data_IF_883939637017
#
_entry.id   IF_883939637017
#
_cell.length_a   1.000
_cell.length_b   1.000
_cell.length_c   1.000
_cell.angle_alpha   90.00
_cell.angle_beta   90.00
_cell.angle_gamma   90.00
#
_symmetry.space_group_name_H-M   'P 1'
#
loop_
_entity.id
_entity.type
_entity.pdbx_description
1 polymer ?
#
# COMPACT_ATOMS: atom_id res chain seq x y z
N UNK A 1 48.27 -17.53 33.31
CA UNK A 1 48.41 -18.55 31.99
C UNK A 1 46.64 -18.86 31.88
N UNK A 2 46.58 -18.35 30.49
CA UNK A 2 45.49 -17.82 29.54
C UNK A 2 44.44 -19.49 30.02
N UNK A 3 43.67 -18.29 29.90
CA UNK A 3 41.73 -18.55 29.05
C UNK A 3 41.49 -16.68 28.76
N UNK A 4 41.88 -16.47 27.62
CA UNK A 4 41.42 -16.19 25.97
C UNK A 4 40.29 -15.77 26.12
N UNK A 5 39.70 -14.84 26.38
CA UNK A 5 38.82 -13.82 25.67
C UNK A 5 38.85 -13.34 24.80
N UNK A 6 38.59 -14.04 23.59
CA UNK A 6 39.17 -13.69 22.12
C UNK A 6 37.66 -13.99 21.61
N UNK A 7 37.08 -13.01 22.22
CA UNK A 7 36.00 -11.89 22.08
C UNK A 7 35.80 -11.87 20.14
N UNK A 8 34.82 -12.96 19.92
CA UNK A 8 34.47 -13.21 18.21
C UNK A 8 34.28 -11.87 18.30
N UNK A 9 34.38 -11.39 16.83
CA UNK A 9 33.61 -10.14 16.20
C UNK A 9 32.55 -10.80 15.86
N UNK A 10 31.25 -10.21 16.14
CA UNK A 10 29.77 -10.29 15.82
C UNK A 10 29.99 -9.16 14.81
N UNK A 11 30.01 -9.96 13.58
CA UNK A 11 29.73 -9.37 12.35
C UNK A 11 28.61 -8.64 12.37
N UNK A 12 28.43 -7.80 13.24
CA UNK A 12 26.48 -7.21 13.02
C UNK A 12 26.67 -6.68 11.73
N UNK A 13 25.54 -6.94 10.84
CA UNK A 13 25.14 -6.30 9.76
C UNK A 13 24.70 -5.07 9.94
N UNK A 14 25.32 -4.00 9.83
CA UNK A 14 24.53 -2.87 10.24
C UNK A 14 22.86 -2.91 9.99
N UNK A 15 22.10 -2.37 10.63
CA UNK A 15 20.47 -2.66 10.28
C UNK A 15 20.22 -1.62 9.08
N UNK A 16 20.87 -0.68 8.46
CA UNK A 16 20.51 -0.24 7.32
C UNK A 16 20.54 -1.36 5.43
N UNK A 17 21.57 -2.21 6.62
CA UNK A 17 21.81 -4.05 5.09
C UNK A 17 20.56 -4.57 5.50
N UNK A 18 19.58 -4.69 6.63
CA UNK A 18 18.91 -5.21 6.61
C UNK A 18 17.14 -4.91 5.40
N UNK A 19 17.21 -5.83 4.93
CA UNK A 19 16.22 -6.02 3.63
C UNK A 19 15.31 -5.27 4.32
N UNK A 20 14.17 -5.96 5.29
CA UNK A 20 13.38 -5.38 5.96
C UNK A 20 13.34 -3.98 5.93
N UNK A 21 14.31 -3.49 7.12
CA UNK A 21 14.90 -2.00 7.32
C UNK A 21 14.58 -1.27 5.98
N UNK A 22 15.34 -1.64 5.04
CA UNK A 22 15.48 -0.78 4.04
C UNK A 22 14.14 -1.12 3.44
N UNK A 23 13.22 -1.79 3.01
CA UNK A 23 12.21 -1.90 2.33
C UNK A 23 11.02 -1.21 2.88
N UNK A 24 11.38 -0.97 4.23
CA UNK A 24 10.04 -0.17 4.91
C UNK A 24 10.56 1.38 5.04
N UNK A 25 12.03 1.87 5.17
CA UNK A 25 12.29 3.16 4.57
C UNK A 25 12.06 3.43 3.63
N UNK A 26 11.92 2.59 2.42
CA UNK A 26 12.01 3.04 0.85
C UNK A 26 10.23 3.49 1.00
N UNK A 27 9.42 2.06 1.36
CA UNK A 27 8.20 2.33 1.33
C UNK A 27 7.22 3.47 2.04
N UNK A 28 8.23 4.09 3.29
CA UNK A 28 7.86 4.74 3.72
C UNK A 28 7.88 6.35 3.39
N UNK A 29 8.98 6.86 2.23
CA UNK A 29 9.62 7.88 1.37
C UNK A 29 8.68 7.89 0.25
N UNK A 30 8.10 6.63 -0.24
CA UNK A 30 7.04 6.84 -1.45
C UNK A 30 6.03 7.13 -0.69
N UNK A 31 5.22 6.56 0.41
CA UNK A 31 4.24 6.85 0.76
C UNK A 31 3.74 8.26 0.97
N UNK A 32 5.11 8.67 1.89
CA UNK A 32 5.02 10.98 2.16
C UNK A 32 4.60 11.16 0.43
N UNK A 33 5.55 11.00 0.18
CA UNK A 33 5.66 11.63 -1.13
C UNK A 33 4.18 11.03 -1.92
N UNK A 34 3.96 10.48 -1.89
CA UNK A 34 2.83 9.73 -2.61
C UNK A 34 1.35 11.17 -2.00
N UNK A 35 1.37 11.15 -0.50
CA UNK A 35 0.26 11.84 0.47
C UNK A 35 0.66 13.44 -0.06
N UNK A 36 1.76 13.75 -0.41
CA UNK A 36 1.98 15.27 -0.40
C UNK A 36 1.34 15.52 -2.21
N UNK A 37 1.26 14.42 -2.47
CA UNK A 37 0.76 14.96 -3.73
C UNK A 37 -0.87 14.90 -3.67
N UNK A 38 -1.51 13.45 -3.19
CA UNK A 38 -2.81 13.25 -3.16
C UNK A 38 -3.46 14.75 -2.21
N UNK A 39 -2.87 14.67 -1.09
CA UNK A 39 -2.95 16.36 -0.32
C UNK A 39 -3.48 17.39 -1.16
N UNK A 40 -2.12 18.12 -1.64
CA UNK A 40 -2.26 19.03 -2.77
C UNK A 40 -3.41 18.87 -3.80
N UNK A 41 -3.96 17.91 -4.46
CA UNK A 41 -4.91 18.18 -5.64
C UNK A 41 -6.17 17.15 -4.99
N UNK A 42 -6.34 16.70 -3.94
CA UNK A 42 -7.75 16.02 -3.11
C UNK A 42 -8.13 16.30 -1.75
N UNK A 43 -6.70 16.51 -1.09
CA UNK A 43 -7.51 16.50 0.73
C UNK A 43 -6.70 15.09 0.92
N UNK A 44 -6.66 13.89 0.26
CA UNK A 44 -6.78 12.78 0.75
C UNK A 44 -5.61 12.37 0.76
N UNK A 45 -5.19 10.98 2.11
CA UNK A 45 -3.92 10.70 2.14
C UNK A 45 -3.56 9.29 0.82
N UNK A 46 -2.82 8.81 1.14
CA UNK A 46 -2.45 6.89 -0.13
C UNK A 46 -3.58 6.09 0.12
N UNK A 47 -3.72 5.97 1.73
CA UNK A 47 -4.31 4.98 2.10
C UNK A 47 -5.65 4.85 1.63
N UNK A 48 -6.44 5.97 1.35
CA UNK A 48 -7.81 6.51 1.55
C UNK A 48 -7.96 6.36 0.00
N UNK A 49 -6.83 7.06 -1.03
CA UNK A 49 -6.83 6.98 -2.10
C UNK A 49 -6.37 5.64 -2.64
N UNK A 50 -5.85 4.40 -2.19
CA UNK A 50 -5.97 3.04 -2.48
C UNK A 50 -7.44 2.49 -2.55
N UNK A 51 -8.51 2.79 -1.68
CA UNK A 51 -9.51 2.35 -1.59
C UNK A 51 -9.92 3.14 -2.88
N UNK A 52 -10.16 4.46 -2.62
CA UNK A 52 -10.90 5.13 -3.92
C UNK A 52 -10.40 4.33 -5.37
N UNK A 53 -9.23 4.17 -5.96
CA UNK A 53 -8.51 3.17 -6.77
C UNK A 53 -8.96 2.42 -7.18
N UNK A 54 -9.13 1.38 -6.20
CA UNK A 54 -9.77 0.12 -6.19
C UNK A 54 -11.42 0.36 -6.41
N UNK A 55 -12.27 1.16 -5.84
CA UNK A 55 -13.38 1.29 -6.22
C UNK A 55 -13.51 2.10 -7.63
N UNK A 56 -12.68 2.77 -7.52
CA UNK A 56 -12.96 3.42 -9.15
C UNK A 56 -12.44 2.45 -10.91
N UNK A 57 -11.86 1.45 -10.26
CA UNK A 57 -10.73 1.01 -11.23
C UNK A 57 -11.99 -0.40 -11.19
N UNK A 58 -12.63 -1.18 -10.29
CA UNK A 58 -13.01 -2.28 -9.94
C UNK A 58 -14.90 -2.52 -10.09
N UNK A 59 -15.49 -1.04 -9.55
CA UNK A 59 -16.54 -0.51 -9.19
C UNK A 59 -16.78 -1.01 -8.17
N UNK A 60 -17.85 -1.47 -7.67
CA UNK A 60 -18.69 -2.12 -5.96
C UNK A 60 -17.57 -3.48 -5.75
N UNK A 61 -17.35 -2.81 -5.04
CA UNK A 61 -17.10 -4.18 -3.96
C UNK A 61 -16.89 -4.40 -2.31
N UNK A 62 -16.76 -5.41 -1.59
CA UNK A 62 -16.20 -5.51 0.30
C UNK A 62 -15.48 -5.01 0.53
N UNK A 63 -15.30 -4.80 1.54
CA UNK A 63 -14.20 -4.28 2.43
C UNK A 63 -13.37 -5.98 2.27
N UNK A 64 -14.24 -7.20 2.17
CA UNK A 64 -12.83 -8.26 1.94
C UNK A 64 -11.89 -8.39 0.98
N UNK A 65 -13.06 -7.81 -0.47
CA UNK A 65 -12.42 -7.79 -1.60
C UNK A 65 -11.18 -6.78 -1.24
N UNK A 66 -11.36 -5.56 -0.51
CA UNK A 66 -10.12 -4.47 -0.62
C UNK A 66 -9.34 -4.91 0.04
N UNK A 67 -9.48 -5.73 1.29
CA UNK A 67 -8.46 -6.27 1.93
C UNK A 67 -7.43 -6.78 0.91
N UNK A 68 -8.05 -8.05 0.45
CA UNK A 68 -6.80 -9.17 -0.44
C UNK A 68 -6.49 -7.51 -1.79
N UNK A 69 -7.31 -6.94 -2.67
CA UNK A 69 -6.62 -5.94 -3.44
C UNK A 69 -5.71 -5.10 -3.18
N UNK A 70 -5.64 -4.64 -1.81
CA UNK A 70 -4.67 -3.37 -1.07
C UNK A 70 -3.72 -4.24 -0.30
N UNK A 71 -3.65 -5.65 0.11
CA UNK A 71 -3.23 -6.28 1.48
C UNK A 71 -2.92 -5.22 2.25
N UNK A 72 -4.19 -3.92 2.83
CA UNK A 72 -4.43 -3.90 3.63
C UNK A 72 -5.34 -4.06 5.46
N UNK A 73 -4.82 -4.61 6.40
CA UNK A 73 -5.34 -5.05 7.26
C UNK A 73 -6.92 -4.20 7.57
N UNK A 74 -7.47 -4.92 8.41
CA UNK A 74 -8.83 -4.66 8.39
C UNK A 74 -9.41 -2.89 8.74
N UNK A 75 -8.30 -3.54 9.95
CA UNK A 75 -8.52 -1.92 11.02
C UNK A 75 -8.52 -0.83 10.33
N UNK A 76 -7.06 -0.84 9.20
CA UNK A 76 -7.09 0.48 8.43
C UNK A 76 -7.84 1.02 7.11
N UNK A 77 -8.50 -0.58 6.99
CA UNK A 77 -9.44 -0.22 6.01
C UNK A 77 -11.08 0.16 6.74
N UNK A 78 -10.97 -0.15 7.49
CA UNK A 78 -12.34 0.09 8.18
C UNK A 78 -12.06 1.62 8.99
N UNK A 79 -11.19 1.67 9.09
CA UNK A 79 -10.87 3.18 9.60
C UNK A 79 -11.40 4.35 8.48
N UNK A 80 -10.25 3.92 7.09
CA UNK A 80 -10.70 4.37 6.07
C UNK A 80 -11.63 4.61 5.21
N UNK A 81 -12.73 3.54 5.23
CA UNK A 81 -14.11 3.46 4.62
C UNK A 81 -14.66 4.41 5.41
N UNK A 82 -14.74 4.58 7.41
CA UNK A 82 -15.45 5.44 7.91
C UNK A 82 -15.22 7.25 7.38
N UNK A 83 -14.11 7.32 7.58
CA UNK A 83 -13.60 8.59 6.91
C UNK A 83 -13.99 9.25 6.04
N UNK A 84 -14.27 8.05 4.54
CA UNK A 84 -14.30 8.67 3.28
C UNK A 84 -15.73 8.67 2.98
N UNK A 85 -16.64 7.94 4.26
CA UNK A 85 -17.59 8.21 4.13
C UNK A 85 -18.41 9.19 4.75
N UNK A 86 -17.88 9.59 5.66
CA UNK A 86 -18.28 11.00 6.48
C UNK A 86 -17.77 12.42 5.41
N UNK A 87 -16.59 12.02 4.69
CA UNK A 87 -16.30 12.99 3.72
C UNK A 87 -17.26 12.81 2.57
N UNK A 88 -18.45 11.92 2.69
CA UNK A 88 -19.15 11.85 1.20
C UNK A 88 -18.41 11.45 0.16
N UNK A 89 -17.29 10.54 0.25
CA UNK A 89 -16.49 10.19 -0.87
C UNK A 89 -17.18 8.79 -1.45
N UNK A 90 -17.67 7.94 -0.55
CA UNK A 90 -18.23 6.57 -1.08
C UNK A 90 -19.22 6.15 0.26
N UNK A 91 -19.86 5.35 -0.31
CA UNK A 91 -21.36 4.54 0.03
C UNK A 91 -20.83 3.33 0.70
N UNK A 92 -21.86 2.59 1.37
CA UNK A 92 -22.01 1.89 2.23
C UNK A 92 -23.31 1.31 2.16
N UNK A 93 -23.73 0.12 1.70
CA UNK A 93 -24.97 -0.33 1.24
C UNK A 93 -24.52 -2.06 2.01
N UNK A 94 -25.68 -2.58 2.89
CA UNK A 94 -26.09 -3.81 3.54
C UNK A 94 -26.64 -4.27 2.05
N UNK A 95 -25.94 -6.10 1.35
CA UNK A 95 -26.38 -6.61 0.49
C UNK A 95 -28.05 -7.14 1.29
N UNK A 96 -28.62 -7.11 -0.09
CA UNK A 96 -29.97 -7.82 0.42
C UNK A 96 -30.23 -9.10 0.49
N UNK A 97 -29.54 -9.88 -0.24
CA UNK A 97 -28.58 -11.35 -0.48
C UNK A 97 -27.86 -11.74 0.44
N UNK A 98 -27.42 -11.35 0.80
CA UNK A 98 -26.51 -11.79 2.61
C UNK A 98 -26.07 -10.30 2.88
N UNK A 99 -27.36 -10.66 4.24
CA UNK A 99 -27.33 -9.14 5.14
C UNK A 99 -25.99 -9.20 5.96
N UNK A 100 -24.49 -9.88 5.89
CA UNK A 100 -23.35 -10.15 6.32
C UNK A 100 -22.53 -9.16 5.65
N UNK A 101 -22.66 -8.87 4.36
CA UNK A 101 -21.66 -8.39 3.57
C UNK A 101 -21.71 -6.84 3.82
N UNK A 102 -21.35 -5.72 4.17
CA UNK A 102 -21.21 -4.76 3.41
C UNK A 102 -20.34 -4.20 2.04
N UNK A 103 -21.20 -3.56 1.24
CA UNK A 103 -20.34 -2.97 -0.01
C UNK A 103 -20.44 -1.65 -0.02
N UNK A 104 -18.97 -1.40 -0.81
CA UNK A 104 -18.53 -0.29 -0.68
C UNK A 104 -18.78 -0.05 -1.96
N UNK A 105 -19.19 1.60 -2.74
CA UNK A 105 -18.86 2.10 -3.73
C UNK A 105 -18.49 3.59 -3.86
N UNK A 106 -18.12 4.11 -4.72
CA UNK A 106 -17.87 5.79 -5.04
C UNK A 106 -19.30 6.48 -5.14
N UNK A 107 -19.28 7.69 -4.56
CA UNK A 107 -20.50 8.65 -5.32
C UNK A 107 -19.87 9.38 -5.95
N UNK A 108 -20.68 10.21 -6.60
CA UNK A 108 -20.09 11.11 -7.78
C UNK A 108 -19.00 12.27 -7.13
N UNK A 109 -18.78 12.50 -5.65
CA UNK A 109 -17.77 12.75 -5.35
C UNK A 109 -16.26 12.01 -5.50
N UNK A 110 -16.37 10.77 -4.84
CA UNK A 110 -16.01 9.87 -5.47
C UNK A 110 -15.20 9.72 -6.41
N UNK A 111 -15.99 9.62 -7.06
CA UNK A 111 -15.89 9.37 -8.76
C UNK A 111 -15.08 10.83 -9.24
N UNK A 112 -15.28 11.65 -9.54
CA UNK A 112 -14.75 13.14 -9.37
C UNK A 112 -13.33 12.89 -9.02
N UNK A 113 -12.90 12.69 -7.51
CA UNK A 113 -11.89 12.80 -6.95
C UNK A 113 -10.95 11.20 -7.36
N UNK A 114 -11.34 10.39 -7.87
CA UNK A 114 -10.58 9.08 -8.67
C UNK A 114 -10.23 9.78 -10.23
N UNK A 115 -11.38 10.65 -10.84
CA UNK A 115 -10.73 10.80 -12.17
C UNK A 115 -9.60 12.16 -11.97
N UNK A 116 -9.69 13.01 -10.92
CA UNK A 116 -8.71 13.84 -10.89
C UNK A 116 -7.48 13.40 -10.70
N UNK A 117 -7.16 12.36 -9.72
CA UNK A 117 -6.03 11.70 -8.86
C UNK A 117 -5.11 11.12 -9.96
N UNK A 118 -5.93 10.07 -10.33
CA UNK A 118 -5.40 8.90 -10.98
C UNK A 118 -4.11 9.38 -12.13
N UNK A 119 -4.50 10.06 -12.90
CA UNK A 119 -3.40 10.81 -14.11
C UNK A 119 -2.09 11.15 -13.44
N UNK A 120 -2.16 11.32 -12.30
CA UNK A 120 -1.35 12.38 -11.47
C UNK A 120 -0.42 11.11 -10.77
N UNK A 121 -1.35 9.80 -10.06
CA UNK A 121 -0.48 9.25 -9.72
C UNK A 121 0.11 8.02 -10.83
N UNK A 122 -0.69 8.26 -12.14
CA UNK A 122 -0.04 7.07 -13.25
C UNK A 122 1.41 8.11 -13.96
N UNK A 123 2.13 9.48 -13.66
CA UNK A 123 2.53 10.20 -14.12
C UNK A 123 3.79 9.94 -13.03
N UNK A 124 3.33 10.07 -11.55
CA UNK A 124 4.38 9.47 -10.51
C UNK A 124 5.12 8.23 -10.80
N UNK A 125 3.82 7.27 -11.37
CA UNK A 125 4.87 6.20 -11.41
C UNK A 125 5.75 6.10 -12.67
N UNK A 126 5.41 6.52 -13.23
CA UNK A 126 6.32 6.43 -15.01
C UNK A 126 7.47 7.25 -13.65
N UNK A 127 7.50 8.65 -13.52
CA UNK A 127 8.70 8.94 -12.35
C UNK A 127 9.47 8.50 -11.77
N UNK A 128 9.14 7.80 -11.07
CA UNK A 128 9.45 6.80 -10.33
C UNK A 128 10.30 5.22 -11.39
N UNK A 129 9.71 4.95 -12.12
CA UNK A 129 10.31 3.71 -13.16
C UNK A 129 11.43 4.51 -13.61
N UNK A 130 11.64 5.71 -13.85
CA UNK A 130 12.39 5.78 -14.81
C UNK A 130 14.03 6.28 -14.33
N UNK A 131 14.03 5.63 -13.34
CA UNK A 131 15.06 5.98 -11.79
C UNK A 131 15.86 4.53 -11.85
N UNK A 132 15.03 3.63 -12.82
CA UNK A 132 15.71 2.31 -13.10
C UNK A 132 15.62 2.31 -14.58
N UNK A 133 17.05 1.40 -14.49
CA UNK A 133 16.76 0.84 -16.11
C UNK A 133 15.57 -0.34 -15.81
N UNK A 134 15.27 -1.39 -17.17
CA UNK A 134 14.97 -2.16 -17.55
C UNK A 134 15.47 -3.33 -16.28
N UNK A 135 16.91 -4.15 -16.15
CA UNK A 135 17.05 -5.01 -16.23
C UNK A 135 17.12 -4.76 -14.44
N UNK A 136 17.41 -3.77 -14.04
CA UNK A 136 17.01 -3.46 -12.74
C UNK A 136 15.50 -2.97 -11.94
N UNK A 137 14.70 -2.90 -12.74
CA UNK A 137 13.26 -2.82 -12.53
C UNK A 137 12.92 -4.45 -12.35
N UNK A 138 13.18 -5.14 -13.46
CA UNK A 138 12.86 -6.67 -13.91
C UNK A 138 13.05 -7.75 -12.73
N UNK A 139 14.70 -7.07 -12.21
CA UNK A 139 15.46 -7.98 -10.66
C UNK A 139 14.82 -7.34 -9.43
N UNK A 140 13.84 -6.27 -9.71
CA UNK A 140 13.37 -5.46 -8.66
C UNK A 140 12.27 -6.68 -8.19
N UNK A 141 11.41 -6.88 -8.89
CA UNK A 141 10.07 -7.35 -9.58
C UNK A 141 10.32 -8.49 -9.12
N UNK A 142 11.18 -9.40 -9.64
CA UNK A 142 11.41 -10.89 -9.44
C UNK A 142 11.55 -10.64 -7.28
N UNK A 143 12.46 -9.97 -7.26
CA UNK A 143 12.85 -9.64 -5.95
C UNK A 143 11.56 -9.71 -5.12
N UNK A 144 10.63 -9.10 -4.92
CA UNK A 144 9.93 -8.53 -4.46
C UNK A 144 8.29 -10.05 -4.38
N UNK A 145 8.33 -10.73 -6.11
CA UNK A 145 7.72 -11.85 -5.75
C UNK A 145 7.96 -12.66 -4.46
N UNK A 146 9.75 -13.18 -4.89
CA UNK A 146 10.19 -14.44 -4.10
C UNK A 146 10.24 -13.63 -2.91
N UNK A 147 9.90 -12.74 -2.18
CA UNK A 147 9.67 -12.34 -0.93
C UNK A 147 8.34 -12.55 -0.08
N UNK A 148 7.09 -12.03 -1.27
CA UNK A 148 6.32 -11.92 -0.85
C UNK A 148 5.93 -13.54 -0.63
N UNK A 149 6.35 -14.36 -1.39
CA UNK A 149 5.85 -16.12 -1.26
C UNK A 149 6.93 -16.87 -0.38
N UNK A 150 7.98 -15.65 -0.04
CA UNK A 150 9.00 -16.54 1.32
C UNK A 150 8.12 -15.58 2.82
N UNK A 151 7.55 -14.74 2.54
CA UNK A 151 7.06 -13.97 3.99
C UNK A 151 5.44 -15.00 4.37
N UNK A 152 4.87 -15.72 3.35
CA UNK A 152 3.99 -16.47 4.18
C UNK A 152 4.41 -18.37 4.72
N UNK A 153 5.89 -18.32 4.04
CA UNK A 153 6.56 -19.53 5.46
C UNK A 153 6.80 -19.20 6.60
N UNK A 154 5.88 -19.82 7.43
CA UNK A 154 5.60 -19.72 8.70
C UNK A 154 7.29 -20.58 9.77
N UNK A 155 8.32 -20.87 8.70
CA UNK A 155 9.47 -21.40 9.36
C UNK A 155 10.89 -20.28 8.90
N UNK A 156 10.42 -19.35 8.63
CA UNK A 156 11.68 -18.25 8.45
C UNK A 156 10.98 -16.98 9.65
#
# INVERSE_FOLDING_TARGET
MDVDDDVVPHSVVPLNRFLTYRLAKVQAKLSAQATRILRAHAGITITQWRIIAVLGDTGRCTSAQLSRLTEMDKGLISRSVKTLTAERMITVTRDASDNRALHLDLTAKGRETFERTIPRMRSRQMGLRAYLDEAEFDTLMRACEKLEKAAEDPEI
#
